data_IF_654335275507
#
_entry.id   IF_654335275507
#
_cell.length_a   1.000
_cell.length_b   1.000
_cell.length_c   1.000
_cell.angle_alpha   90.00
_cell.angle_beta   90.00
_cell.angle_gamma   90.00
#
_symmetry.space_group_name_H-M   'P 1'
#
loop_
_entity.id
_entity.type
_entity.pdbx_description
1 polymer ?
#
# COMPACT_ATOMS: atom_id res chain seq x y z
N UNK A 1 -0.74 -20.44 -8.51
CA UNK A 1 -0.29 -19.18 -9.13
C UNK A 1 -0.17 -17.93 -8.27
N UNK A 2 0.40 -17.49 -7.17
CA UNK A 2 -0.11 -16.48 -6.26
C UNK A 2 -0.51 -14.58 -7.51
N UNK A 3 -1.81 -14.42 -7.33
CA UNK A 3 -2.07 -13.11 -8.13
C UNK A 3 -1.55 -12.40 -7.34
N UNK A 4 -0.60 -11.50 -7.19
CA UNK A 4 0.28 -10.53 -6.77
C UNK A 4 -1.03 -9.64 -6.51
N UNK A 5 -2.14 -9.15 -5.87
CA UNK A 5 -3.09 -8.27 -5.74
C UNK A 5 -3.11 -6.62 -5.88
N UNK A 6 -3.06 -6.35 -7.13
CA UNK A 6 -2.19 -5.05 -7.31
C UNK A 6 -3.89 -4.04 -7.30
N UNK A 7 -4.00 -2.53 -6.78
CA UNK A 7 -5.03 -2.01 -7.24
C UNK A 7 -4.50 -0.68 -7.54
N UNK A 8 -4.71 0.58 -8.38
CA UNK A 8 -4.54 1.54 -8.36
C UNK A 8 -5.45 2.52 -7.31
N UNK A 9 -4.59 3.62 -6.86
CA UNK A 9 -5.15 4.61 -5.87
C UNK A 9 -4.69 6.03 -6.90
N UNK A 10 -5.78 6.76 -7.80
CA UNK A 10 -5.55 7.71 -7.97
C UNK A 10 -4.86 7.16 -9.44
N UNK A 11 -3.76 7.96 -9.97
CA UNK A 11 -2.76 7.38 -10.52
C UNK A 11 -1.74 6.65 -10.42
N UNK A 12 -1.82 6.07 -9.13
CA UNK A 12 -0.30 5.33 -8.59
C UNK A 12 -0.66 4.05 -8.38
N UNK A 13 -0.31 2.57 -9.16
CA UNK A 13 -0.20 1.27 -9.19
C UNK A 13 -0.10 0.73 -7.83
N UNK A 14 -0.88 0.83 -6.71
CA UNK A 14 -0.19 -0.18 -5.68
C UNK A 14 -0.50 -1.73 -5.77
N UNK A 15 1.27 -2.46 -5.63
CA UNK A 15 0.96 -4.05 -5.47
C UNK A 15 1.18 -4.71 -4.03
N UNK A 16 0.70 -5.53 -3.55
CA UNK A 16 0.67 -5.94 -2.55
C UNK A 16 1.90 -7.29 -2.47
N UNK A 17 2.72 -6.90 -2.09
CA UNK A 17 4.04 -8.25 -2.00
C UNK A 17 3.64 -8.73 -0.54
N UNK A 18 3.07 -8.64 0.44
CA UNK A 18 2.97 -9.55 1.65
C UNK A 18 1.25 -9.46 1.55
N UNK A 19 0.44 -10.58 2.49
CA UNK A 19 -0.27 -11.44 2.59
C UNK A 19 -1.56 -9.97 3.17
N UNK A 20 -3.25 -9.81 2.91
CA UNK A 20 -3.66 -8.77 3.61
C UNK A 20 -3.85 -8.48 4.63
N UNK A 21 -3.38 -9.93 5.41
CA UNK A 21 -3.55 -9.72 7.19
C UNK A 21 -2.24 -9.10 7.91
N UNK A 22 -1.38 -9.16 7.06
CA UNK A 22 -0.03 -8.25 7.52
C UNK A 22 -0.16 -6.92 7.60
N UNK A 23 -0.93 -6.35 6.12
CA UNK A 23 -0.59 -5.30 5.86
C UNK A 23 -2.29 -4.54 6.98
N UNK A 24 -3.21 -5.56 7.10
CA UNK A 24 -4.23 -5.17 8.34
C UNK A 24 -3.79 -5.04 9.89
N UNK A 25 -2.64 -5.77 9.89
CA UNK A 25 -2.13 -5.61 11.41
C UNK A 25 -1.32 -4.19 11.28
N UNK A 26 -0.75 -4.18 10.00
CA UNK A 26 0.64 -2.81 10.37
C UNK A 26 -0.60 -1.61 10.15
N UNK A 27 -1.49 -1.41 9.90
CA UNK A 27 -2.57 -0.39 9.43
C UNK A 27 -3.52 0.03 10.71
N UNK A 28 -3.54 -1.16 11.37
CA UNK A 28 -3.89 -1.39 13.22
C UNK A 28 -3.22 -0.76 13.59
N UNK A 29 -1.69 -0.99 13.84
CA UNK A 29 -0.43 -0.42 14.17
C UNK A 29 -0.09 0.89 13.82
N UNK A 30 -0.41 1.67 12.82
CA UNK A 30 -0.08 3.13 12.30
C UNK A 30 -0.63 4.02 13.47
N UNK A 31 -0.58 5.06 13.87
CA UNK A 31 -1.39 5.99 14.66
C UNK A 31 -2.00 6.67 13.80
N UNK A 32 -2.96 7.75 14.41
CA UNK A 32 -4.30 8.06 14.11
C UNK A 32 -4.05 9.02 13.08
N UNK A 33 -3.16 9.33 13.02
CA UNK A 33 -3.09 10.48 12.35
C UNK A 33 -2.66 10.30 10.78
N UNK A 34 -1.79 9.08 10.50
CA UNK A 34 -1.35 8.60 9.47
C UNK A 34 -2.34 7.62 9.33
N UNK A 35 -3.40 6.90 9.64
CA UNK A 35 -4.56 6.63 9.53
C UNK A 35 -5.75 7.36 8.40
N UNK A 36 -5.80 9.09 9.01
CA UNK A 36 -6.32 9.92 8.17
C UNK A 36 -6.69 10.17 7.35
N UNK A 37 -5.44 9.73 6.46
CA UNK A 37 -5.13 10.25 5.00
C UNK A 37 -4.67 8.51 3.92
N UNK A 38 -5.03 8.47 3.40
CA UNK A 38 -4.86 7.29 2.70
C UNK A 38 -3.84 7.22 1.43
N UNK A 39 -3.01 8.13 1.43
CA UNK A 39 -1.68 8.70 1.27
C UNK A 39 -0.73 8.05 2.25
N UNK A 40 -0.94 8.92 2.96
CA UNK A 40 0.24 8.38 4.40
C UNK A 40 -0.06 7.44 4.91
N UNK A 41 -0.81 6.31 4.42
CA UNK A 41 -1.18 5.18 4.86
C UNK A 41 -0.44 4.13 4.17
N UNK A 42 -0.58 4.68 2.39
CA UNK A 42 0.06 4.03 1.48
C UNK A 42 1.21 4.04 1.26
N UNK A 43 1.97 5.15 1.63
CA UNK A 43 3.49 5.59 1.75
C UNK A 43 3.85 4.90 3.09
N UNK A 44 3.63 4.78 4.07
CA UNK A 44 3.95 3.76 5.24
C UNK A 44 4.01 2.78 5.12
N UNK A 45 3.06 2.09 4.77
CA UNK A 45 3.06 0.93 4.00
C UNK A 45 3.93 0.47 2.99
N UNK A 46 4.92 1.34 2.34
CA UNK A 46 5.56 1.07 1.04
C UNK A 46 7.03 1.13 1.69
N UNK A 47 7.03 2.34 2.66
CA UNK A 47 8.73 2.74 3.20
C UNK A 47 8.80 1.18 4.17
N UNK A 48 7.75 1.00 4.65
CA UNK A 48 7.89 -1.16 5.89
C UNK A 48 8.19 -1.73 4.62
N UNK A 49 8.01 -1.99 3.09
CA UNK A 49 8.05 -3.17 2.04
C UNK A 49 7.13 -3.59 1.84
N UNK A 50 5.72 -3.56 2.51
CA UNK A 50 4.57 -4.14 2.41
C UNK A 50 4.22 -4.21 1.36
N UNK A 51 4.22 -3.02 0.34
CA UNK A 51 3.24 -3.05 -0.52
C UNK A 51 4.80 -2.17 -1.60
N UNK A 52 4.57 -2.08 -3.10
CA UNK A 52 5.06 -1.65 -4.04
C UNK A 52 4.19 -0.82 -4.39
N UNK A 53 4.89 0.76 -4.84
CA UNK A 53 4.16 1.42 -5.39
C UNK A 53 4.38 1.91 -6.98
N UNK A 54 4.01 1.68 -7.60
CA UNK A 54 4.43 1.92 -9.33
C UNK A 54 4.07 2.87 -9.89
N UNK A 55 4.37 3.87 -10.32
CA UNK A 55 3.68 5.09 -10.97
C UNK A 55 3.72 4.88 -12.26
N UNK A 56 2.49 5.07 -12.69
CA UNK A 56 1.91 4.80 -14.39
C UNK A 56 2.37 5.80 -15.15
N UNK A 57 3.36 5.57 -15.04
CA UNK A 57 4.51 6.37 -16.46
C UNK A 57 3.76 6.07 -17.72
N UNK A 58 2.99 6.58 -18.32
CA UNK A 58 2.64 6.62 -19.55
C UNK A 58 3.47 7.27 -20.27
N UNK A 59 4.66 7.20 -20.87
CA UNK A 59 5.49 7.28 -22.35
C UNK A 59 5.28 7.27 -23.34
#
# INVERSE_FOLDING_TARGET
MFLADSFVVGNLKVTKLVGQEQIDSFVAALPQEKRADVKDVITALHEAGLIDIAEQMEH
#
